data_IF_664668513713
#
_entry.id   IF_664668513713
#
_cell.length_a   1.000
_cell.length_b   1.000
_cell.length_c   1.000
_cell.angle_alpha   90.00
_cell.angle_beta   90.00
_cell.angle_gamma   90.00
#
_symmetry.space_group_name_H-M   'P 1'
#
loop_
_entity.id
_entity.type
_entity.pdbx_description
1 polymer ?
#
# COMPACT_ATOMS: atom_id res chain seq x y z
N UNK A 1 23.54 -29.44 -28.47
CA UNK A 1 22.89 -27.93 -29.34
C UNK A 1 23.83 -27.16 -29.28
N UNK A 2 23.86 -26.03 -30.58
CA UNK A 2 24.26 -25.02 -30.81
C UNK A 2 23.66 -23.87 -30.30
N UNK A 3 23.70 -22.55 -29.24
CA UNK A 3 23.29 -21.74 -29.24
C UNK A 3 23.84 -20.57 -30.44
N UNK A 4 22.81 -19.61 -31.16
CA UNK A 4 22.93 -19.13 -31.93
C UNK A 4 23.22 -17.98 -32.00
N UNK A 5 22.30 -17.44 -31.19
CA UNK A 5 21.60 -16.01 -31.16
C UNK A 5 21.25 -15.63 -29.27
N UNK A 6 20.78 -14.38 -29.31
CA UNK A 6 20.94 -13.22 -28.19
C UNK A 6 19.30 -13.63 -27.23
N UNK A 7 19.49 -13.85 -26.42
CA UNK A 7 18.59 -14.76 -25.16
C UNK A 7 18.34 -13.10 -24.35
N UNK A 8 17.43 -13.01 -24.18
CA UNK A 8 16.31 -12.07 -23.20
C UNK A 8 17.16 -11.99 -21.73
N UNK A 9 17.95 -11.43 -21.11
CA UNK A 9 18.24 -12.07 -20.14
C UNK A 9 19.90 -12.07 -20.25
N UNK A 10 20.33 -13.34 -19.02
CA UNK A 10 21.68 -13.74 -19.56
C UNK A 10 21.98 -15.33 -19.46
N UNK A 11 22.43 -16.19 -20.14
CA UNK A 11 22.66 -17.42 -20.04
C UNK A 11 23.86 -18.04 -19.51
N UNK A 12 23.89 -18.73 -18.30
CA UNK A 12 25.13 -19.23 -17.67
C UNK A 12 25.32 -20.76 -17.66
N UNK A 13 26.34 -20.91 -17.76
CA UNK A 13 26.57 -22.76 -17.75
C UNK A 13 27.56 -22.98 -16.39
N UNK A 14 27.04 -24.20 -15.45
CA UNK A 14 28.13 -24.93 -14.50
C UNK A 14 29.09 -25.32 -15.01
N UNK A 15 30.39 -25.10 -14.64
CA UNK A 15 31.71 -25.54 -14.61
C UNK A 15 32.49 -25.48 -13.30
N UNK A 16 33.12 -26.10 -12.88
CA UNK A 16 34.00 -26.15 -11.68
C UNK A 16 33.68 -25.78 -10.72
N UNK A 17 32.14 -26.09 -10.29
CA UNK A 17 31.51 -26.05 -9.08
C UNK A 17 30.45 -24.80 -9.29
N UNK A 18 31.01 -23.97 -9.95
CA UNK A 18 30.08 -22.55 -9.73
C UNK A 18 29.92 -21.94 -11.53
N UNK A 19 28.56 -21.39 -11.30
CA UNK A 19 28.52 -20.71 -12.69
C UNK A 19 28.77 -19.71 -13.28
N UNK A 20 29.10 -19.88 -14.22
CA UNK A 20 29.76 -18.76 -15.47
C UNK A 20 29.23 -18.19 -16.54
N UNK A 21 29.44 -17.42 -16.95
CA UNK A 21 28.61 -16.41 -18.33
C UNK A 21 28.60 -17.30 -19.50
N UNK A 22 27.88 -18.01 -19.94
CA UNK A 22 27.57 -18.48 -21.00
C UNK A 22 28.30 -17.52 -22.33
N UNK A 23 29.31 -17.73 -23.22
CA UNK A 23 29.17 -17.16 -24.17
C UNK A 23 29.13 -17.09 -25.43
N UNK A 24 28.03 -16.08 -25.39
CA UNK A 24 26.53 -16.51 -26.96
C UNK A 24 27.47 -16.41 -28.08
N UNK A 25 28.76 -15.22 -28.24
CA UNK A 25 30.07 -15.37 -29.26
C UNK A 25 30.90 -16.36 -29.27
N UNK A 26 31.82 -16.35 -30.29
CA UNK A 26 32.91 -16.82 -30.44
C UNK A 26 32.86 -18.24 -31.02
N UNK A 27 33.98 -18.94 -31.38
CA UNK A 27 34.10 -20.14 -31.83
C UNK A 27 32.77 -20.87 -31.60
N UNK A 28 33.28 -21.83 -32.37
CA UNK A 28 31.29 -23.07 -32.17
C UNK A 28 31.79 -24.04 -31.15
N UNK A 29 32.67 -24.29 -30.73
CA UNK A 29 33.35 -25.13 -29.77
C UNK A 29 33.00 -24.58 -28.44
N UNK A 30 32.60 -22.95 -27.88
CA UNK A 30 32.18 -22.49 -26.77
C UNK A 30 30.94 -22.03 -26.40
N UNK A 31 29.60 -22.61 -27.61
CA UNK A 31 28.32 -22.18 -27.90
C UNK A 31 27.39 -22.96 -27.71
N UNK A 32 27.95 -24.46 -27.46
CA UNK A 32 27.87 -25.73 -27.28
C UNK A 32 27.16 -26.34 -26.04
N UNK A 33 26.08 -26.53 -26.02
CA UNK A 33 25.41 -27.28 -25.06
C UNK A 33 25.40 -28.22 -24.72
N UNK A 34 26.39 -28.84 -23.79
CA UNK A 34 26.63 -30.19 -23.80
C UNK A 34 25.46 -30.98 -22.98
N UNK A 35 24.75 -32.22 -23.14
CA UNK A 35 23.69 -32.72 -22.65
C UNK A 35 24.51 -33.07 -20.90
N UNK A 36 25.46 -33.06 -20.29
CA UNK A 36 25.99 -33.26 -19.41
C UNK A 36 26.29 -31.75 -18.55
N UNK A 37 26.30 -31.14 -19.31
CA UNK A 37 26.46 -29.50 -18.31
C UNK A 37 24.90 -28.37 -18.42
N UNK A 38 24.67 -28.71 -17.23
CA UNK A 38 23.60 -27.68 -16.77
C UNK A 38 23.97 -26.28 -17.19
N UNK A 39 22.93 -26.04 -18.21
CA UNK A 39 23.13 -24.61 -18.50
C UNK A 39 21.32 -23.93 -17.81
N UNK A 40 22.08 -22.64 -17.12
CA UNK A 40 21.02 -22.05 -16.82
C UNK A 40 20.26 -20.38 -17.07
N UNK A 41 19.42 -19.90 -17.62
CA UNK A 41 18.95 -18.66 -18.10
C UNK A 41 18.52 -18.04 -17.14
N UNK A 42 18.90 -16.83 -16.69
CA UNK A 42 18.87 -15.76 -15.79
C UNK A 42 17.93 -14.69 -17.23
N UNK A 43 16.12 -14.51 -16.69
CA UNK A 43 15.64 -13.63 -17.39
C UNK A 43 16.02 -12.01 -17.19
N UNK A 44 15.86 -11.24 -18.40
CA UNK A 44 15.83 -9.86 -17.78
C UNK A 44 15.00 -9.33 -16.73
N UNK A 45 15.43 -8.17 -16.26
CA UNK A 45 15.00 -8.09 -14.50
C UNK A 45 13.38 -7.37 -15.35
N UNK A 46 12.66 -7.59 -14.60
CA UNK A 46 11.07 -7.43 -14.68
C UNK A 46 10.22 -8.31 -16.03
N UNK A 47 11.39 -9.17 -16.35
CA UNK A 47 10.27 -10.14 -17.32
C UNK A 47 9.30 -10.80 -16.91
N UNK A 48 7.84 -10.94 -17.58
CA UNK A 48 7.04 -11.52 -17.16
C UNK A 48 6.48 -12.06 -18.47
N UNK A 49 5.35 -13.38 -17.71
CA UNK A 49 4.93 -13.72 -18.65
C UNK A 49 5.72 -15.11 -19.98
N UNK A 50 5.18 -15.46 -21.01
CA UNK A 50 6.16 -16.08 -22.01
C UNK A 50 7.44 -15.02 -22.84
N UNK A 51 8.43 -15.88 -22.15
CA UNK A 51 9.86 -14.53 -22.55
C UNK A 51 10.49 -15.68 -23.50
N UNK A 52 11.33 -15.22 -24.15
CA UNK A 52 11.94 -15.75 -24.96
C UNK A 52 13.18 -16.01 -24.42
N UNK A 53 13.57 -17.34 -24.05
CA UNK A 53 15.43 -17.24 -23.41
C UNK A 53 16.24 -17.77 -24.33
N UNK A 54 16.50 -18.87 -25.50
CA UNK A 54 17.21 -19.03 -26.09
C UNK A 54 16.67 -19.62 -27.49
N UNK A 55 17.63 -19.14 -28.27
CA UNK A 55 17.75 -19.39 -29.93
C UNK A 55 18.79 -21.11 -30.21
N UNK A 56 18.56 -22.47 -30.25
CA UNK A 56 19.62 -23.04 -30.71
C UNK A 56 19.28 -23.73 -32.31
N UNK A 57 20.31 -24.41 -32.15
CA UNK A 57 20.31 -25.64 -33.80
C UNK A 57 20.55 -26.89 -32.64
N UNK A 58 20.46 -28.22 -34.32
CA UNK A 58 20.94 -29.03 -34.07
C UNK A 58 22.41 -28.60 -34.55
N UNK A 59 23.50 -29.51 -33.90
CA UNK A 59 25.10 -30.16 -34.45
C UNK A 59 25.56 -31.05 -34.39
N UNK A 60 25.74 -31.61 -35.53
CA UNK A 60 26.44 -32.78 -35.75
C UNK A 60 27.97 -33.53 -35.43
N UNK A 61 28.28 -32.73 -34.57
CA UNK A 61 29.67 -32.39 -34.47
C UNK A 61 30.74 -31.97 -36.15
N UNK A 62 30.21 -30.83 -37.26
CA UNK A 62 30.86 -30.39 -38.13
C UNK A 62 29.88 -29.69 -38.65
N UNK A 63 28.57 -29.57 -38.88
CA UNK A 63 27.82 -28.75 -39.43
C UNK A 63 26.61 -28.03 -38.63
N UNK A 64 25.76 -27.45 -38.56
CA UNK A 64 24.70 -26.47 -37.73
C UNK A 64 23.74 -26.77 -39.03
N UNK A 65 22.46 -27.07 -38.09
CA UNK A 65 21.13 -27.38 -38.99
C UNK A 65 21.02 -25.98 -39.65
N UNK A 66 19.69 -26.08 -40.52
CA UNK A 66 19.84 -24.91 -41.20
C UNK A 66 18.12 -24.30 -40.11
N UNK A 67 17.60 -25.44 -39.89
CA UNK A 67 16.18 -25.30 -38.79
C UNK A 67 16.81 -24.92 -37.48
N UNK A 68 15.86 -24.02 -37.09
CA UNK A 68 15.94 -23.27 -35.86
C UNK A 68 14.83 -23.56 -34.59
N UNK A 69 15.23 -23.63 -33.08
CA UNK A 69 14.28 -23.99 -32.32
C UNK A 69 14.34 -23.01 -31.68
N UNK A 70 13.11 -22.36 -30.95
CA UNK A 70 13.27 -21.31 -29.90
C UNK A 70 12.76 -21.95 -28.59
N UNK A 71 13.61 -21.88 -27.63
CA UNK A 71 12.86 -21.96 -26.27
C UNK A 71 12.69 -20.37 -25.44
N UNK A 72 11.50 -20.95 -25.01
CA UNK A 72 10.61 -19.66 -24.35
C UNK A 72 10.48 -20.17 -23.21
N UNK A 73 10.41 -19.55 -22.10
CA UNK A 73 10.30 -19.75 -20.62
C UNK A 73 9.29 -19.06 -20.19
N UNK A 74 7.82 -19.24 -19.67
CA UNK A 74 6.64 -19.03 -18.99
C UNK A 74 7.51 -18.28 -17.52
N UNK A 75 8.08 -17.13 -17.42
CA UNK A 75 7.96 -16.70 -15.96
C UNK A 75 6.70 -16.57 -15.31
N UNK A 76 6.74 -17.06 -14.63
CA UNK A 76 5.59 -17.06 -13.37
C UNK A 76 5.92 -15.39 -13.14
N UNK A 77 5.10 -14.44 -12.99
CA UNK A 77 5.34 -13.20 -13.01
C UNK A 77 5.28 -13.52 -11.03
N UNK A 78 5.90 -13.38 -10.35
CA UNK A 78 6.28 -13.92 -9.27
C UNK A 78 4.92 -13.19 -8.71
N UNK A 79 3.74 -14.48 -8.20
CA UNK A 79 2.36 -14.58 -7.68
C UNK A 79 3.39 -14.55 -5.82
N UNK A 80 4.08 -13.81 -5.64
CA UNK A 80 4.85 -13.68 -4.29
C UNK A 80 5.26 -12.05 -4.60
N UNK A 81 3.71 -11.79 -3.00
CA UNK A 81 3.97 -9.99 -2.97
C UNK A 81 3.22 -8.87 -4.47
N UNK A 82 2.37 -8.95 -4.37
CA UNK A 82 1.80 -7.75 -5.29
C UNK A 82 2.66 -6.33 -4.72
N UNK A 83 3.30 -5.84 -5.34
CA UNK A 83 3.98 -4.57 -5.19
C UNK A 83 3.41 -3.40 -5.30
N UNK A 84 3.31 -2.08 -4.09
CA UNK A 84 2.79 -0.99 -4.62
C UNK A 84 3.51 0.22 -4.41
N UNK A 85 3.88 1.38 -4.86
CA UNK A 85 4.99 2.74 -5.00
C UNK A 85 3.73 3.60 -4.33
N UNK A 86 4.56 4.09 -3.01
CA UNK A 86 4.04 5.55 -2.73
C UNK A 86 4.69 6.44 -3.49
N UNK A 87 3.77 7.64 -4.14
CA UNK A 87 4.09 8.68 -4.66
C UNK A 87 3.53 10.02 -4.51
N UNK A 88 4.63 11.08 -4.23
CA UNK A 88 4.80 12.28 -3.79
C UNK A 88 4.32 12.84 -5.09
N UNK A 89 4.63 12.21 -6.14
CA UNK A 89 4.74 13.02 -7.30
C UNK A 89 3.95 12.02 -8.71
N UNK A 90 2.89 12.36 -8.87
CA UNK A 90 2.17 11.24 -10.14
C UNK A 90 2.24 11.21 -11.30
N UNK A 91 3.06 12.03 -11.45
CA UNK A 91 4.32 12.55 -12.95
C UNK A 91 5.48 11.19 -13.02
N UNK A 92 5.29 10.44 -11.58
CA UNK A 92 6.58 9.32 -11.48
C UNK A 92 6.07 7.88 -11.86
N UNK A 93 4.67 7.91 -12.29
CA UNK A 93 3.45 6.67 -12.48
C UNK A 93 4.43 5.87 -13.49
N UNK A 94 5.07 6.96 -14.63
CA UNK A 94 5.53 6.09 -15.83
C UNK A 94 6.88 5.36 -15.69
N UNK A 95 7.82 5.56 -14.95
CA UNK A 95 8.78 5.21 -14.10
C UNK A 95 8.02 3.65 -13.36
N UNK A 96 7.30 3.52 -12.82
CA UNK A 96 6.82 2.09 -12.19
C UNK A 96 6.65 1.27 -12.86
N UNK A 97 6.93 -0.38 -12.87
CA UNK A 97 6.62 -1.23 -13.44
C UNK A 97 5.19 -1.86 -13.99
N UNK A 98 5.01 -2.12 -15.10
CA UNK A 98 3.26 -1.78 -15.37
C UNK A 98 2.79 -3.09 -15.23
N UNK A 99 3.16 -4.10 -14.08
CA UNK A 99 2.40 -5.06 -13.14
C UNK A 99 2.32 -4.29 -11.42
N UNK A 100 2.60 -3.07 -11.26
CA UNK A 100 2.94 -3.08 -9.80
C UNK A 100 2.03 -2.11 -9.47
N UNK A 101 1.38 -2.00 -8.14
CA UNK A 101 0.24 -1.12 -7.96
C UNK A 101 1.21 0.42 -7.90
N UNK A 102 0.58 1.78 -7.10
CA UNK A 102 0.63 3.03 -7.47
C UNK A 102 0.01 3.38 -5.81
N UNK A 103 0.19 4.25 -5.28
CA UNK A 103 -0.15 5.10 -3.91
C UNK A 103 -0.51 6.66 -4.21
N UNK A 104 -1.03 7.25 -3.99
CA UNK A 104 -0.40 8.67 -4.07
C UNK A 104 -2.07 9.70 -4.83
N UNK A 105 -1.58 10.93 -4.90
CA UNK A 105 -3.09 11.79 -4.85
C UNK A 105 -2.81 12.00 -6.69
N UNK A 106 -3.82 10.80 -7.00
CA UNK A 106 -4.26 11.16 -8.78
C UNK A 106 -5.36 11.58 -8.75
N UNK A 107 -5.81 12.81 -9.84
CA UNK A 107 -6.83 12.76 -10.92
C UNK A 107 -7.17 11.44 -10.93
N UNK A 108 -8.90 12.15 -11.38
CA UNK A 108 -10.03 10.45 -11.51
C UNK A 108 -9.38 10.47 -13.01
N UNK A 109 -8.83 10.95 -13.88
CA UNK A 109 -8.40 10.49 -15.81
C UNK A 109 -6.96 10.02 -15.50
N UNK A 110 -5.91 10.17 -14.24
CA UNK A 110 -4.64 9.27 -14.00
C UNK A 110 -5.22 8.06 -13.28
N UNK A 111 -6.36 8.24 -12.65
CA UNK A 111 -6.80 6.27 -12.17
C UNK A 111 -7.19 5.87 -12.79
N UNK A 112 -7.75 6.18 -13.82
CA UNK A 112 -8.83 5.98 -14.80
C UNK A 112 -7.62 5.04 -15.85
N UNK A 113 -6.58 5.87 -16.22
CA UNK A 113 -5.82 5.18 -17.11
C UNK A 113 -5.02 4.11 -16.25
N UNK A 114 -4.54 4.15 -15.31
CA UNK A 114 -3.62 3.37 -14.46
C UNK A 114 -4.40 2.28 -14.00
N UNK A 115 -5.98 2.24 -14.10
CA UNK A 115 -6.91 0.84 -14.12
C UNK A 115 -6.94 0.32 -15.11
N UNK A 116 -6.98 0.63 -16.57
CA UNK A 116 -7.34 0.22 -17.48
C UNK A 116 -6.12 0.15 -18.02
N UNK A 117 -4.78 0.08 -17.55
CA UNK A 117 -3.54 -0.60 -17.55
C UNK A 117 -3.60 -2.12 -16.36
N UNK A 118 -4.32 -2.32 -16.04
CA UNK A 118 -4.57 -3.61 -15.01
C UNK A 118 -3.80 -3.60 -13.70
N UNK A 119 -3.78 -1.75 -13.34
CA UNK A 119 -3.02 -1.43 -12.04
C UNK A 119 -4.11 -1.36 -10.68
N UNK A 120 -3.69 -1.91 -9.42
CA UNK A 120 -4.43 -1.19 -8.78
C UNK A 120 -3.91 -0.02 -8.27
N UNK A 121 -4.78 1.02 -8.05
CA UNK A 121 -4.48 2.34 -7.36
C UNK A 121 -5.04 2.44 -5.81
N UNK A 122 -3.89 3.19 -5.04
CA UNK A 122 -4.03 3.61 -3.88
C UNK A 122 -4.60 5.37 -3.97
N UNK A 123 -5.76 5.52 -3.72
CA UNK A 123 -5.78 7.25 -4.20
C UNK A 123 -5.40 7.78 -2.31
N UNK A 124 -4.84 8.58 -2.61
CA UNK A 124 -4.87 9.59 -1.53
C UNK A 124 -5.21 10.80 -1.85
N UNK A 125 -5.92 11.42 -0.84
CA UNK A 125 -6.88 12.94 -1.56
C UNK A 125 -6.35 13.93 -0.64
N UNK A 126 -5.76 15.31 -1.50
CA UNK A 126 -5.65 16.33 -0.73
C UNK A 126 -6.78 16.77 0.20
N UNK A 127 -5.82 16.50 1.52
CA UNK A 127 -6.97 16.90 2.88
C UNK A 127 -6.88 18.72 3.16
N UNK A 128 -7.94 19.16 4.14
CA UNK A 128 -7.32 20.76 4.28
C UNK A 128 -6.35 20.89 5.60
N UNK A 129 -5.05 20.76 5.20
CA UNK A 129 -3.95 20.56 6.32
C UNK A 129 -3.99 22.32 6.43
N UNK A 130 -3.80 22.68 7.70
CA UNK A 130 -3.86 23.66 8.29
C UNK A 130 -1.82 24.51 8.26
N UNK A 131 -1.39 23.83 7.58
CA UNK A 131 -0.07 23.68 6.72
C UNK A 131 0.66 25.09 6.64
N UNK A 132 -0.59 26.20 6.68
CA UNK A 132 0.10 27.59 7.14
C UNK A 132 1.16 28.17 7.67
N UNK A 133 0.51 27.46 8.79
CA UNK A 133 1.66 27.25 10.24
C UNK A 133 2.32 25.47 10.55
N UNK A 134 3.41 25.60 10.40
CA UNK A 134 3.96 24.67 9.99
C UNK A 134 3.89 23.84 12.53
N UNK A 135 3.50 25.16 13.13
CA UNK A 135 3.00 24.62 14.86
C UNK A 135 1.38 24.62 15.31
N UNK A 136 0.42 24.02 14.41
CA UNK A 136 -0.94 23.46 13.81
C UNK A 136 -0.32 22.53 13.35
N UNK A 137 -0.67 21.17 14.00
CA UNK A 137 0.05 19.76 13.80
C UNK A 137 -1.42 19.58 12.81
N UNK A 138 -1.41 18.21 12.07
CA UNK A 138 -2.63 17.92 11.20
C UNK A 138 -4.01 17.32 11.57
N UNK A 139 -4.42 18.25 12.93
CA UNK A 139 -5.83 17.91 13.22
C UNK A 139 -7.17 18.57 12.73
N UNK A 140 -7.82 17.36 11.86
CA UNK A 140 -9.56 17.75 10.99
C UNK A 140 -10.04 17.66 12.09
N UNK A 141 -10.04 17.78 12.88
CA UNK A 141 -11.13 17.74 14.49
C UNK A 141 -12.01 19.29 13.95
N UNK A 142 -11.09 20.65 14.10
CA UNK A 142 -11.71 21.70 14.27
C UNK A 142 -12.43 21.71 12.94
N UNK A 143 -12.23 21.14 11.93
CA UNK A 143 -13.63 21.22 10.49
C UNK A 143 -14.52 20.95 10.52
N UNK A 144 -14.55 19.82 11.48
CA UNK A 144 -16.28 19.19 11.50
C UNK A 144 -16.58 18.56 13.08
N UNK A 145 -16.15 19.72 14.20
CA UNK A 145 -16.62 19.36 15.72
C UNK A 145 -17.94 19.71 15.60
N UNK A 146 -18.13 21.00 15.04
CA UNK A 146 -19.73 21.63 15.15
C UNK A 146 -20.73 20.57 14.47
N UNK A 147 -20.21 19.75 13.62
CA UNK A 147 -21.45 18.57 13.38
C UNK A 147 -21.64 17.74 14.12
N UNK A 148 -20.62 18.00 15.48
CA UNK A 148 -21.06 16.65 16.67
C UNK A 148 -21.77 17.46 18.04
N UNK A 149 -22.84 17.82 17.97
CA UNK A 149 -23.11 18.77 18.73
C UNK A 149 -24.40 18.01 20.36
N UNK A 150 -24.04 16.41 19.40
CA UNK A 150 -25.21 15.51 19.85
C UNK A 150 -24.27 13.80 20.35
N UNK A 151 -24.50 13.46 21.51
CA UNK A 151 -24.51 12.05 21.64
C UNK A 151 -25.47 10.80 21.47
N UNK A 152 -26.44 11.26 20.89
CA UNK A 152 -27.58 10.52 20.39
C UNK A 152 -26.94 10.09 18.86
N UNK A 153 -27.18 8.35 18.59
CA UNK A 153 -26.28 8.20 16.92
C UNK A 153 -27.70 9.32 15.93
N UNK A 154 -26.73 9.16 15.00
CA UNK A 154 -27.12 9.84 13.95
C UNK A 154 -28.21 8.75 13.12
N UNK A 155 -29.79 9.06 12.62
CA UNK A 155 -30.26 7.52 12.14
C UNK A 155 -29.88 7.38 11.35
N UNK A 156 -30.12 6.42 10.98
CA UNK A 156 -29.50 5.52 9.27
C UNK A 156 -29.88 6.12 8.31
N UNK A 157 -30.72 6.71 8.24
CA UNK A 157 -31.39 7.62 6.88
C UNK A 157 -30.47 9.09 6.40
N UNK A 158 -29.85 9.70 7.69
CA UNK A 158 -29.22 10.77 7.72
C UNK A 158 -27.94 10.73 7.71
N UNK A 159 -27.17 9.51 7.84
CA UNK A 159 -25.63 9.03 7.36
C UNK A 159 -24.89 9.62 6.41
N UNK A 160 -25.23 9.16 5.31
CA UNK A 160 -24.88 9.97 4.06
C UNK A 160 -24.91 10.85 4.14
N UNK A 161 -26.00 11.72 4.65
CA UNK A 161 -25.80 13.38 4.47
C UNK A 161 -24.91 14.26 5.56
N UNK A 162 -24.67 13.24 6.47
CA UNK A 162 -23.48 13.50 7.79
C UNK A 162 -22.38 13.76 6.80
N UNK A 163 -22.06 11.91 6.43
CA UNK A 163 -20.89 11.67 5.61
C UNK A 163 -20.64 12.83 4.40
N UNK A 164 -21.10 13.21 3.81
CA UNK A 164 -21.02 14.57 2.73
C UNK A 164 -20.75 15.89 3.57
N UNK A 165 -20.67 15.78 4.54
CA UNK A 165 -20.65 17.27 5.15
C UNK A 165 -19.09 17.12 5.54
N UNK A 166 -18.70 16.16 6.35
CA UNK A 166 -17.47 15.69 6.42
C UNK A 166 -16.40 15.77 6.26
N UNK A 167 -16.95 15.18 4.95
CA UNK A 167 -16.13 15.12 3.51
C UNK A 167 -16.02 16.29 2.87
N UNK A 168 -16.79 16.89 2.96
CA UNK A 168 -16.91 18.24 1.92
C UNK A 168 -15.88 19.72 2.86
N UNK A 169 -16.02 19.39 4.71
CA UNK A 169 -15.45 20.08 5.41
C UNK A 169 -13.85 19.64 4.94
N UNK A 170 -13.47 18.51 5.05
CA UNK A 170 -11.76 18.12 5.08
C UNK A 170 -10.93 17.72 3.72
N UNK A 171 -11.70 18.01 2.91
CA UNK A 171 -11.17 17.56 1.22
C UNK A 171 -10.85 18.76 0.56
N UNK A 172 -9.74 19.59 0.35
CA UNK A 172 -9.59 20.43 -0.42
C UNK A 172 -10.30 20.80 -2.02
N UNK A 173 -10.55 19.49 -2.49
CA UNK A 173 -11.28 19.42 -3.34
C UNK A 173 -12.46 18.51 -3.64
N UNK A 174 -13.55 18.97 -2.52
CA UNK A 174 -14.40 17.77 -2.03
C UNK A 174 -15.25 17.45 -3.32
N UNK A 175 -15.46 17.82 -4.67
CA UNK A 175 -16.19 17.61 -5.63
C UNK A 175 -16.88 16.46 -5.63
N UNK A 176 -17.55 15.53 -4.60
CA UNK A 176 -17.93 14.32 -5.00
C UNK A 176 -18.92 14.17 -6.09
N UNK A 177 -18.43 13.84 -7.59
CA UNK A 177 -19.26 13.87 -8.67
C UNK A 177 -18.11 13.69 -9.66
N UNK A 178 -18.63 13.15 -10.85
CA UNK A 178 -17.67 12.62 -11.96
C UNK A 178 -16.27 13.37 -12.11
N UNK A 179 -16.08 14.48 -11.87
CA UNK A 179 -14.27 14.98 -11.39
C UNK A 179 -14.15 15.61 -10.22
N UNK A 180 -14.41 14.85 -9.00
CA UNK A 180 -13.69 14.81 -7.93
C UNK A 180 -12.14 13.78 -7.80
N UNK A 181 -11.48 14.49 -7.14
CA UNK A 181 -10.01 13.74 -6.88
C UNK A 181 -10.54 12.75 -5.66
N UNK A 182 -11.54 12.63 -5.08
CA UNK A 182 -12.34 11.98 -4.29
C UNK A 182 -12.82 10.44 -5.46
N UNK A 183 -12.26 8.98 -4.82
CA UNK A 183 -13.02 8.32 -5.60
C UNK A 183 -14.27 7.90 -5.21
N UNK A 184 -14.93 7.23 -6.72
CA UNK A 184 -16.48 7.00 -7.02
C UNK A 184 -16.86 5.69 -6.37
N UNK A 185 -17.90 4.99 -5.79
CA UNK A 185 -18.08 3.91 -5.74
C UNK A 185 -17.33 2.58 -6.35
N UNK A 186 -18.22 3.28 -8.00
CA UNK A 186 -17.92 2.16 -8.62
C UNK A 186 -16.81 1.83 -9.03
N UNK A 187 -15.36 2.92 -8.68
CA UNK A 187 -14.00 2.65 -8.86
C UNK A 187 -13.25 1.54 -8.16
N UNK A 188 -14.31 0.93 -7.14
CA UNK A 188 -13.19 0.19 -6.21
C UNK A 188 -13.63 -1.52 -6.72
N UNK A 189 -14.97 -1.82 -7.67
CA UNK A 189 -14.88 -2.80 -8.32
C UNK A 189 -14.09 -3.04 -9.73
N UNK A 190 -13.59 -4.50 -9.21
CA UNK A 190 -12.24 -4.72 -10.93
C UNK A 190 -13.57 -5.20 -11.95
N UNK A 191 -13.33 -4.64 -12.86
CA UNK A 191 -14.43 -5.17 -14.24
C UNK A 191 -14.16 -6.65 -14.59
N UNK A 192 -13.26 -7.36 -14.67
CA UNK A 192 -13.41 -8.69 -14.53
C UNK A 192 -11.93 -8.96 -13.48
N UNK A 193 -11.76 -10.85 -13.28
CA UNK A 193 -10.37 -11.20 -12.75
C UNK A 193 -9.00 -10.71 -13.24
N UNK A 194 -8.62 -9.70 -12.47
CA UNK A 194 -6.93 -9.78 -12.79
C UNK A 194 -7.19 -8.15 -13.89
N UNK A 195 -8.24 -7.38 -13.70
CA UNK A 195 -8.30 -5.82 -13.72
C UNK A 195 -7.94 -5.17 -12.69
N UNK A 196 -7.45 -3.76 -12.96
CA UNK A 196 -7.22 -3.23 -11.93
C UNK A 196 -8.41 -2.59 -11.55
N UNK A 197 -8.25 -2.12 -10.20
CA UNK A 197 -9.14 -1.13 -9.41
C UNK A 197 -8.74 0.10 -8.55
N UNK A 198 -9.89 0.65 -7.90
CA UNK A 198 -9.18 1.85 -7.27
C UNK A 198 -9.41 1.20 -5.63
N UNK A 199 -8.53 1.50 -4.61
CA UNK A 199 -8.54 0.94 -3.04
C UNK A 199 -8.95 2.75 -2.99
N UNK A 200 -9.46 2.75 -1.55
CA UNK A 200 -8.60 4.75 -1.22
C UNK A 200 -7.76 4.31 0.27
N UNK A 201 -6.38 4.75 -0.06
CA UNK A 201 -5.41 4.50 0.40
C UNK A 201 -5.30 6.06 1.65
N UNK A 202 -5.97 6.97 1.77
CA UNK A 202 -5.48 7.85 2.30
C UNK A 202 -3.92 8.00 3.30
N UNK A 203 -3.63 9.29 3.04
CA UNK A 203 -2.24 9.61 3.75
C UNK A 203 -2.61 9.67 4.83
N UNK A 204 -2.54 9.40 6.23
CA UNK A 204 -2.75 10.57 7.10
C UNK A 204 -1.69 10.66 7.62
N UNK A 205 -0.85 11.94 8.09
CA UNK A 205 0.29 12.73 8.71
C UNK A 205 -0.41 13.51 9.85
N UNK A 206 0.69 13.12 11.04
CA UNK A 206 0.55 13.22 12.36
C UNK A 206 1.85 14.01 13.29
N UNK A 207 2.20 14.84 13.45
CA UNK A 207 2.95 15.50 14.68
C UNK A 207 2.54 15.32 15.83
N UNK A 208 3.29 14.68 16.56
CA UNK A 208 2.59 14.56 17.84
C UNK A 208 3.23 15.59 18.77
N UNK A 209 2.48 16.35 19.97
CA UNK A 209 2.78 17.74 20.66
C UNK A 209 2.85 18.72 20.64
N UNK A 210 1.98 19.08 19.07
CA UNK A 210 1.22 19.86 18.82
C UNK A 210 -0.25 20.54 18.83
N UNK A 211 -0.76 19.40 18.50
CA UNK A 211 -2.19 19.37 19.04
C UNK A 211 -2.65 18.32 19.70
N UNK A 212 -3.98 18.43 19.90
CA UNK A 212 -5.00 17.01 20.98
C UNK A 212 -4.93 16.32 20.17
N UNK A 213 -4.27 15.17 21.02
CA UNK A 213 -4.24 13.34 20.58
C UNK A 213 -5.44 12.88 20.09
N UNK A 214 -6.42 13.18 21.07
CA UNK A 214 -7.82 12.95 20.82
C UNK A 214 -8.48 13.19 19.73
N UNK A 215 -8.46 14.66 19.26
CA UNK A 215 -8.88 15.11 18.08
C UNK A 215 -8.06 14.99 16.84
N UNK A 216 -7.34 14.72 16.68
CA UNK A 216 -6.46 13.91 15.42
C UNK A 216 -7.36 12.75 15.53
N UNK A 217 -7.14 11.95 16.25
CA UNK A 217 -8.03 10.28 16.23
C UNK A 217 -9.30 10.23 15.89
N UNK A 218 -9.93 11.47 16.36
CA UNK A 218 -11.37 11.93 16.61
C UNK A 218 -11.62 12.38 14.57
N UNK A 219 -11.07 13.42 14.41
CA UNK A 219 -10.80 13.31 12.94
C UNK A 219 -10.39 12.44 11.82
N UNK A 220 -9.57 11.57 12.34
CA UNK A 220 -9.14 10.75 11.06
C UNK A 220 -10.20 9.68 11.00
N UNK A 221 -10.79 9.47 12.54
CA UNK A 221 -11.99 8.44 12.55
C UNK A 221 -13.14 8.50 11.78
N UNK A 222 -13.42 10.23 12.17
CA UNK A 222 -14.92 10.50 11.78
C UNK A 222 -14.98 10.45 9.51
N UNK A 223 -13.96 11.03 9.39
CA UNK A 223 -13.22 10.99 8.36
C UNK A 223 -13.29 9.82 7.31
N UNK A 224 -12.60 8.69 8.17
CA UNK A 224 -12.93 7.25 7.56
C UNK A 224 -14.31 6.79 7.67
N UNK A 225 -15.12 6.57 8.53
CA UNK A 225 -16.47 6.74 8.62
C UNK A 225 -17.09 7.53 7.48
N UNK A 226 -17.00 8.30 7.23
CA UNK A 226 -17.29 9.51 5.93
C UNK A 226 -17.44 8.76 4.54
N UNK A 227 -16.33 7.98 4.58
CA UNK A 227 -15.52 7.75 3.13
C UNK A 227 -16.40 6.39 3.29
N UNK A 228 -16.35 5.34 4.55
CA UNK A 228 -16.95 3.93 4.54
C UNK A 228 -18.35 4.11 3.58
N UNK A 229 -19.15 5.37 4.64
CA UNK A 229 -20.48 5.65 4.30
C UNK A 229 -20.65 6.28 2.61
N UNK A 230 -20.29 6.53 2.20
CA UNK A 230 -19.89 7.29 0.89
C UNK A 230 -19.30 6.34 -0.17
N UNK A 231 -18.30 5.49 0.22
CA UNK A 231 -17.66 4.77 -0.88
C UNK A 231 -18.75 3.36 -0.72
N UNK A 232 -19.25 2.95 0.19
CA UNK A 232 -19.96 1.61 0.13
C UNK A 232 -19.33 0.68 1.00
N UNK A 233 -19.24 -1.02 1.44
CA UNK A 233 -19.53 -1.54 1.73
C UNK A 233 -18.28 -2.40 1.29
N UNK A 234 -18.07 -2.19 0.03
CA UNK A 234 -17.64 -3.03 -0.72
C UNK A 234 -16.11 -2.96 -1.25
N UNK A 235 -16.01 -1.17 -1.57
CA UNK A 235 -15.27 -0.43 -1.69
C UNK A 235 -13.84 -0.66 -0.20
N UNK A 236 -13.17 -1.14 -0.86
CA UNK A 236 -11.35 -0.96 -0.20
C UNK A 236 -10.90 -0.07 0.45
N UNK A 237 -10.92 0.21 1.82
CA UNK A 237 -10.57 1.52 2.12
C UNK A 237 -9.13 0.57 3.55
N UNK A 238 -8.00 1.42 2.96
CA UNK A 238 -6.90 0.95 3.82
C UNK A 238 -5.81 2.21 3.64
N UNK A 239 -5.84 2.96 4.42
CA UNK A 239 -5.36 3.99 5.03
C UNK A 239 -3.67 4.22 4.89
N UNK A 240 -2.94 5.02 5.16
CA UNK A 240 -1.49 5.19 5.02
C UNK A 240 -1.28 5.78 6.22
N UNK A 241 -1.51 5.55 7.55
CA UNK A 241 -0.98 6.06 8.94
C UNK A 241 0.31 6.06 8.71
N UNK A 242 0.69 7.12 9.12
CA UNK A 242 2.52 7.57 9.40
C UNK A 242 2.73 7.28 10.84
N UNK A 243 4.25 6.98 11.04
CA UNK A 243 4.34 5.80 11.86
C UNK A 243 4.38 6.56 13.24
N UNK A 244 3.80 7.86 13.59
CA UNK A 244 3.35 8.83 14.48
C UNK A 244 1.53 8.47 14.86
N UNK A 245 0.95 7.30 13.72
CA UNK A 245 -0.32 7.22 14.80
C UNK A 245 -0.23 5.99 14.73
N UNK A 246 0.21 5.10 13.71
CA UNK A 246 0.15 3.79 13.90
C UNK A 246 1.28 2.90 15.17
N UNK A 247 2.17 3.90 15.04
CA UNK A 247 3.35 3.37 16.32
C UNK A 247 2.90 3.73 17.48
N UNK A 248 2.07 5.14 17.67
CA UNK A 248 2.31 5.81 18.99
C UNK A 248 0.97 6.43 19.09
N UNK A 249 0.58 6.66 20.57
CA UNK A 249 0.97 6.15 21.80
C UNK A 249 -0.23 5.78 22.68
N UNK A 250 -1.22 5.53 23.21
CA UNK A 250 -1.63 5.54 24.35
C UNK A 250 -0.88 5.46 26.02
N UNK A 251 0.91 5.73 25.46
CA UNK A 251 1.11 5.81 26.54
C UNK A 251 2.07 6.86 26.86
N UNK A 252 1.76 7.44 28.59
CA UNK A 252 2.31 8.66 28.60
C UNK A 252 3.43 8.75 28.97
N UNK A 253 4.65 7.73 28.47
CA UNK A 253 5.78 7.87 28.92
C UNK A 253 6.88 8.49 28.09
N UNK A 254 6.21 9.19 27.22
CA UNK A 254 7.20 10.24 26.28
C UNK A 254 6.16 11.78 26.22
N UNK A 255 5.22 11.98 26.83
CA UNK A 255 4.89 13.38 27.02
C UNK A 255 3.92 14.08 25.38
N UNK A 256 3.80 12.70 24.97
CA UNK A 256 2.94 12.48 23.18
C UNK A 256 1.45 12.90 23.24
N UNK A 257 0.79 13.00 24.53
CA UNK A 257 -0.47 13.35 24.63
C UNK A 257 -1.27 11.75 24.96
N UNK A 258 -2.20 11.40 25.21
CA UNK A 258 -3.18 10.32 25.59
C UNK A 258 -4.03 9.75 24.52
N UNK A 259 -4.11 9.04 23.90
CA UNK A 259 -5.38 8.30 23.29
C UNK A 259 -6.33 7.93 24.34
N UNK A 260 -7.78 8.12 23.98
CA UNK A 260 -8.43 7.50 25.20
C UNK A 260 -9.39 7.16 24.37
N UNK A 261 -10.03 6.04 23.74
CA UNK A 261 -10.58 5.36 22.36
C UNK A 261 -12.54 5.80 23.84
N UNK A 262 -12.44 5.17 24.34
CA UNK A 262 -13.65 5.52 25.25
C UNK A 262 -14.42 7.23 24.91
N UNK A 263 -13.49 8.24 25.24
CA UNK A 263 -13.68 9.47 25.12
C UNK A 263 -14.24 10.06 24.12
N UNK A 264 -13.13 9.44 22.76
CA UNK A 264 -13.43 9.68 21.52
C UNK A 264 -14.93 9.38 20.81
N UNK A 265 -14.63 7.89 21.14
CA UNK A 265 -16.55 7.08 20.79
C UNK A 265 -17.28 7.68 21.59
N UNK A 266 -17.49 7.55 22.68
CA UNK A 266 -18.62 7.94 23.82
C UNK A 266 -18.88 9.11 24.01
N UNK A 267 -17.80 10.21 23.81
CA UNK A 267 -18.18 11.31 24.21
C UNK A 267 -17.84 11.21 25.79
N UNK A 268 -17.70 12.65 25.99
CA UNK A 268 -17.44 13.19 27.42
C UNK A 268 -18.59 14.23 28.06
N UNK A 269 -18.66 14.91 29.03
CA UNK A 269 -19.69 15.54 28.88
C UNK A 269 -19.74 16.82 28.57
N UNK A 270 -18.74 17.32 28.57
CA UNK A 270 -18.33 18.46 27.51
C UNK A 270 -18.24 18.38 25.94
N UNK A 271 -17.97 17.89 26.02
CA UNK A 271 -17.40 17.25 24.16
C UNK A 271 -18.45 16.13 23.35
N UNK A 272 -19.05 15.99 22.79
CA UNK A 272 -20.11 14.59 22.59
C UNK A 272 -19.04 13.46 21.81
N UNK A 273 -17.81 14.29 21.05
CA UNK A 273 -17.04 13.68 19.78
C UNK A 273 -17.93 12.86 18.92
N UNK A 274 -17.38 11.22 18.68
CA UNK A 274 -17.62 10.52 18.07
C UNK A 274 -18.86 10.09 18.27
N UNK A 275 -20.03 9.98 19.22
CA UNK A 275 -20.98 9.10 20.18
C UNK A 275 -22.29 9.63 19.35
N UNK A 276 -22.53 10.13 17.94
CA UNK A 276 -23.35 10.42 17.31
C UNK A 276 -23.34 9.37 16.03
N UNK A 277 -21.76 8.89 15.99
CA UNK A 277 -21.69 7.58 14.52
C UNK A 277 -22.38 6.65 15.05
N UNK A 278 -22.53 6.28 16.68
CA UNK A 278 -22.74 4.80 16.71
C UNK A 278 -21.41 3.71 16.50
N UNK A 279 -20.77 4.25 16.89
CA UNK A 279 -19.15 3.44 16.54
C UNK A 279 -19.18 2.49 18.31
N UNK A 280 -18.60 1.46 18.05
CA UNK A 280 -18.82 0.68 19.13
C UNK A 280 -17.51 0.26 19.71
N UNK A 281 -17.01 0.78 21.29
CA UNK A 281 -15.87 0.65 21.65
C UNK A 281 -15.29 -1.19 21.62
N UNK A 282 -13.88 -1.33 21.62
CA UNK A 282 -13.54 -2.94 21.60
C UNK A 282 -13.96 -3.26 23.00
N UNK A 283 -14.19 -4.61 23.40
CA UNK A 283 -14.43 -5.22 24.28
C UNK A 283 -13.12 -5.87 25.50
N UNK A 284 -12.91 -5.40 26.77
CA UNK A 284 -11.53 -5.04 27.54
C UNK A 284 -10.54 -6.76 26.78
N UNK A 285 -9.31 -5.70 26.39
CA UNK A 285 -8.33 -6.56 25.31
C UNK A 285 -7.36 -7.09 26.93
N UNK A 286 -7.11 -8.78 26.77
CA UNK A 286 -5.94 -8.87 27.64
C UNK A 286 -4.19 -8.36 27.13
N UNK A 287 -4.14 -8.10 26.23
CA UNK A 287 -3.19 -7.44 25.63
C UNK A 287 -3.26 -5.48 25.70
N UNK A 288 -3.91 -4.45 26.15
CA UNK A 288 -3.75 -3.41 26.58
C UNK A 288 -2.23 -3.05 26.48
N UNK A 289 -2.01 -1.67 26.11
CA UNK A 289 -0.71 -0.65 26.66
C UNK A 289 -0.91 -0.66 27.96
N UNK A 290 -0.35 0.21 28.25
CA UNK A 290 0.32 1.17 29.79
C UNK A 290 -0.94 1.15 30.21
N UNK A 291 -2.09 2.43 29.89
CA UNK A 291 -3.41 2.95 29.82
C UNK A 291 -4.40 1.84 29.98
N UNK A 292 -4.16 0.73 29.43
CA UNK A 292 -5.52 -0.08 29.10
C UNK A 292 -5.67 0.14 27.49
N UNK A 293 -5.29 0.71 26.45
CA UNK A 293 -5.90 1.21 25.57
C UNK A 293 -5.18 0.37 24.35
N UNK A 294 -5.89 0.68 23.14
CA UNK A 294 -6.04 -0.60 22.04
C UNK A 294 -5.22 -0.08 21.35
N UNK A 295 -4.80 -0.73 20.43
CA UNK A 295 -4.25 0.03 19.28
C UNK A 295 -5.45 0.24 18.36
N UNK A 296 -5.10 1.62 17.56
CA UNK A 296 -6.25 2.76 17.58
C UNK A 296 -6.59 1.78 15.85
N UNK A 297 -5.57 1.24 15.26
CA UNK A 297 -5.91 0.77 13.98
C UNK A 297 -6.80 -0.62 14.16
N UNK A 298 -6.84 -1.45 14.67
CA UNK A 298 -7.63 -2.34 15.53
C UNK A 298 -9.09 -1.69 15.98
N UNK A 299 -9.46 -1.00 16.24
CA UNK A 299 -10.24 -0.42 16.70
C UNK A 299 -11.37 0.21 15.17
N UNK A 300 -10.77 0.76 14.41
CA UNK A 300 -11.07 1.12 13.12
C UNK A 300 -11.35 -0.29 12.20
N UNK A 301 -11.04 -1.22 12.12
CA UNK A 301 -10.78 -2.54 11.99
C UNK A 301 -12.40 -2.92 12.43
N UNK A 302 -12.61 -3.20 13.90
CA UNK A 302 -13.72 -3.70 13.95
C UNK A 302 -14.82 -3.13 14.05
N UNK A 303 -14.94 -1.66 14.15
CA UNK A 303 -15.79 -0.96 12.90
C UNK A 303 -16.32 -0.88 11.83
N UNK A 304 -15.49 -2.03 10.96
CA UNK A 304 -15.86 -1.55 9.63
C UNK A 304 -15.51 -0.42 8.91
N UNK A 305 -14.71 0.39 9.57
CA UNK A 305 -14.26 1.77 8.80
C UNK A 305 -13.07 1.50 8.07
N UNK A 306 -12.27 0.32 7.89
CA UNK A 306 -10.99 0.36 7.25
C UNK A 306 -11.05 -1.01 6.70
N UNK A 307 -10.49 -1.85 5.65
CA UNK A 307 -10.23 -3.12 5.62
C UNK A 307 -8.67 -3.88 5.61
N UNK A 308 -8.16 -2.86 6.24
CA UNK A 308 -6.46 -3.18 6.55
C UNK A 308 -5.54 -1.79 6.91
N UNK A 309 -4.24 -1.46 6.49
CA UNK A 309 -3.64 -0.59 6.59
C UNK A 309 -2.49 -0.53 6.19
N UNK A 310 -1.90 0.90 5.40
CA UNK A 310 -0.28 0.40 4.66
C UNK A 310 0.63 1.41 5.68
N UNK A 311 1.54 1.08 6.59
CA UNK A 311 1.99 1.88 7.11
C UNK A 311 3.42 2.27 7.11
N UNK A 312 3.76 3.72 7.00
CA UNK A 312 4.41 4.39 7.10
C UNK A 312 5.54 4.14 8.34
N UNK A 313 7.02 3.34 8.22
CA UNK A 313 7.69 3.36 8.78
C UNK A 313 9.32 4.28 8.86
N UNK A 314 9.21 5.69 9.53
CA UNK A 314 10.21 6.56 8.64
C UNK A 314 11.44 5.65 9.71
N UNK A 315 11.77 4.82 10.34
CA UNK A 315 13.14 4.27 10.54
C UNK A 315 14.36 4.10 9.80
N UNK A 316 14.97 4.46 9.55
CA UNK A 316 16.11 4.35 8.75
C UNK A 316 16.76 2.86 8.60
N UNK A 317 16.91 2.39 10.25
CA UNK A 317 17.51 1.18 10.74
C UNK A 317 16.27 -0.09 10.47
N UNK A 318 15.35 -0.09 10.70
CA UNK A 318 14.20 -0.64 10.67
C UNK A 318 13.17 -0.92 9.55
N UNK A 319 13.39 -0.28 8.13
CA UNK A 319 12.35 -0.48 7.36
C UNK A 319 11.62 -1.45 7.28
N UNK A 320 10.44 -1.11 6.77
CA UNK A 320 9.57 -2.29 6.41
C UNK A 320 9.39 -3.74 7.60
N UNK A 321 9.50 -3.07 8.66
CA UNK A 321 8.83 -3.77 9.92
C UNK A 321 8.33 -2.92 10.82
N UNK A 322 7.25 -4.15 11.63
CA UNK A 322 6.46 -3.55 12.90
C UNK A 322 7.79 -2.93 13.78
N UNK A 323 7.86 -1.99 14.82
CA UNK A 323 8.65 -2.03 15.59
C UNK A 323 8.31 -2.13 16.87
N UNK A 324 9.27 -2.69 18.14
CA UNK A 324 8.73 -2.88 19.28
C UNK A 324 8.29 -1.58 20.24
N UNK A 325 8.01 -0.92 19.97
CA UNK A 325 7.18 0.61 20.38
C UNK A 325 5.81 0.72 19.65
N UNK A 326 5.54 -0.33 18.82
CA UNK A 326 4.06 -0.68 17.90
C UNK A 326 3.30 -1.19 18.96
N UNK A 327 1.92 -0.66 19.66
CA UNK A 327 1.14 -1.46 20.48
C UNK A 327 0.79 -2.91 19.29
N UNK A 328 0.67 -3.99 20.34
CA UNK A 328 -0.08 -5.04 19.50
C UNK A 328 -1.04 -5.23 19.02
N UNK A 329 -1.84 -5.59 18.04
CA UNK A 329 -2.88 -5.69 17.42
C UNK A 329 -3.70 -6.20 17.39
N UNK A 330 -5.29 -6.16 18.15
CA UNK A 330 -6.03 -6.68 19.07
C UNK A 330 -6.39 -8.11 17.88
N UNK A 331 -7.05 -8.02 16.89
CA UNK A 331 -7.13 -8.66 16.30
C UNK A 331 -6.10 -9.30 15.21
N UNK A 332 -5.93 -10.52 15.43
CA UNK A 332 -4.55 -10.79 14.22
C UNK A 332 -5.04 -10.99 12.77
N UNK A 333 -6.23 -11.24 12.65
CA UNK A 333 -6.10 -11.07 11.37
C UNK A 333 -6.83 -9.60 10.25
N UNK A 334 -6.38 -8.29 11.07
CA UNK A 334 -6.09 -7.15 10.59
C UNK A 334 -4.94 -7.27 9.26
N UNK A 335 -5.65 -6.84 8.28
CA UNK A 335 -4.39 -6.90 7.01
C UNK A 335 -3.81 -5.52 7.17
N UNK A 336 -2.33 -5.42 7.01
CA UNK A 336 -1.53 -4.86 7.03
C UNK A 336 -0.24 -5.54 6.03
N UNK A 337 0.33 -4.05 5.22
CA UNK A 337 1.66 -3.77 4.88
C UNK A 337 2.23 -2.86 5.41
N UNK A 338 3.78 -3.29 6.05
CA UNK A 338 4.39 -2.08 6.31
C UNK A 338 5.35 -1.74 5.35
N UNK A 339 5.41 -0.18 4.94
CA UNK A 339 6.25 0.34 3.85
C UNK A 339 7.79 0.21 4.28
N UNK A 340 8.55 0.00 3.24
CA UNK A 340 9.81 -0.75 3.12
C UNK A 340 10.39 1.15 2.59
N UNK A 341 11.59 1.98 3.16
CA UNK A 341 12.29 3.03 2.64
C UNK A 341 11.62 4.02 2.29
N UNK A 342 11.88 5.65 2.58
CA UNK A 342 11.08 6.56 2.33
C UNK A 342 11.91 7.12 0.92
N UNK A 343 12.98 6.84 0.38
CA UNK A 343 13.92 8.29 -0.25
C UNK A 343 15.07 7.27 -1.10
N UNK A 344 14.65 6.27 -1.73
CA UNK A 344 15.77 5.79 -2.41
C UNK A 344 14.96 4.62 -3.46
N UNK A 345 14.64 4.97 -4.79
CA UNK A 345 14.19 4.01 -6.02
C UNK A 345 15.56 3.78 -6.20
N UNK A 346 17.17 4.24 -5.85
CA UNK A 346 18.33 3.51 -6.56
C UNK A 346 18.44 1.95 -5.97
N UNK A 347 18.14 1.85 -4.85
CA UNK A 347 18.33 0.40 -3.32
C UNK A 347 16.96 -0.13 -4.25
N UNK A 348 16.04 0.42 -4.65
CA UNK A 348 15.11 -0.46 -5.54
C UNK A 348 15.58 -1.19 -6.74
N UNK A 349 16.41 -1.13 -7.34
CA UNK A 349 17.19 -1.07 -8.70
C UNK A 349 18.79 -2.27 -8.30
N UNK A 350 18.89 -2.03 -6.94
CA UNK A 350 20.21 -2.98 -6.65
C UNK A 350 19.51 -4.24 -5.78
N UNK A 351 18.74 -4.48 -5.49
CA UNK A 351 18.41 -5.47 -4.53
C UNK A 351 17.88 -5.43 -2.85
N UNK A 352 17.84 -4.71 -2.70
CA UNK A 352 17.19 -4.80 -1.16
C UNK A 352 17.28 -3.04 -0.57
N UNK A 353 16.18 -2.90 0.54
CA UNK A 353 15.47 -3.47 1.23
C UNK A 353 14.11 -4.33 0.88
N UNK A 354 13.61 -4.95 0.55
CA UNK A 354 12.13 -5.90 -0.02
C UNK A 354 11.44 -5.84 1.24
N UNK A 355 11.94 -6.03 2.41
CA UNK A 355 11.34 -6.61 3.48
C UNK A 355 10.19 -6.02 4.77
N UNK A 356 9.11 -6.03 3.55
CA UNK A 356 7.83 -5.87 4.01
C UNK A 356 7.42 -6.94 4.64
N UNK A 357 7.05 -6.83 6.15
CA UNK A 357 6.16 -7.74 7.06
C UNK A 357 4.81 -7.15 6.78
N UNK A 358 3.78 -8.12 6.22
CA UNK A 358 2.51 -8.23 5.80
C UNK A 358 1.96 -9.06 7.04
N UNK A 359 0.38 -8.96 7.10
CA UNK A 359 -0.36 -9.51 7.16
C UNK A 359 -2.24 -10.04 6.66
N UNK A 360 -2.28 -11.41 6.10
CA UNK A 360 -3.70 -11.09 5.96
C UNK A 360 -3.75 -10.79 4.21
N UNK A 361 -5.06 -10.50 3.96
CA UNK A 361 -5.16 -10.12 2.23
C UNK A 361 -5.00 -8.64 2.42
N UNK A 362 -4.01 -8.05 1.48
CA UNK A 362 -3.64 -6.97 1.11
C UNK A 362 -3.54 -6.77 -0.03
N UNK A 363 -3.97 -5.83 -0.96
CA UNK A 363 -4.01 -4.95 -2.33
C UNK A 363 -2.04 -5.26 -2.86
N UNK A 364 -1.17 -5.10 -1.85
CA UNK A 364 0.45 -4.84 -1.77
C UNK A 364 0.98 -5.28 -0.69
N UNK A 365 1.78 -6.75 -0.66
CA UNK A 365 2.40 -7.01 0.37
C UNK A 365 3.88 -6.86 0.57
N UNK A 366 4.52 -5.62 -0.23
CA UNK A 366 5.57 -5.21 -0.41
C UNK A 366 4.94 -3.15 -1.11
N UNK A 367 5.71 -2.77 0.05
CA UNK A 367 5.20 -1.22 -0.31
C UNK A 367 6.18 -0.64 -0.15
N UNK A 368 6.62 0.76 -1.23
CA UNK A 368 7.80 1.88 -0.93
C UNK A 368 6.89 3.27 -0.32
N UNK A 369 7.55 3.71 -0.16
CA UNK A 369 7.58 5.60 -0.43
C UNK A 369 8.53 6.00 -0.98
#
# INVERSE_FOLDING_TARGET
FLVTGTVSGSLQRFAGGRWAPFPAGGPVRTRLIDGSVPVRWIPPQGAVGSTPAITVQAWDGRLASAATAHISESIAGAQDSAFGYFLDDTSQVAHVPAGYGVIGEFSKTQRTAAVASGRIVGESVAMFNQQGDNTVGYSLWPLIEDLFQSQTPVAPGDRAALARQILTRVLVNPGLSNTSEFPSPDEGTPASPGAGYVIWAQDFEFTPGVVSTTDVYAGVTAVLWAGRTYLGDTFKIMPVPSSSLFKTLGDTAQGKGLYVADEIINGTASTPYLASLGLEGLPENPQSGTNGQWNFLSLLYANGLIDGFFGQNYSTSQVGIVTADTLPFSDASLPYAIQSAHDNPMQVATGGPWSTVFNGAVPFHSTVY
#
